data_IF_782004829330
#
_entry.id   IF_782004829330
#
_cell.length_a   1.000
_cell.length_b   1.000
_cell.length_c   1.000
_cell.angle_alpha   90.00
_cell.angle_beta   90.00
_cell.angle_gamma   90.00
#
_symmetry.space_group_name_H-M   'P 1'
#
loop_
_entity.id
_entity.type
_entity.pdbx_description
1 polymer ?
#
# COMPACT_ATOMS: atom_id res chain seq x y z
N UNK A 1 -2.01 3.17 -18.40
CA UNK A 1 -1.23 3.55 -17.84
C UNK A 1 -0.94 4.88 -18.38
N UNK A 2 -1.44 6.07 -17.64
CA UNK A 2 -0.61 7.51 -18.07
C UNK A 2 0.11 7.72 -16.45
N UNK A 3 1.49 7.94 -16.79
CA UNK A 3 2.29 8.35 -15.94
C UNK A 3 2.80 10.11 -15.75
N UNK A 4 2.81 11.02 -14.88
CA UNK A 4 3.36 11.99 -14.78
C UNK A 4 4.48 12.21 -13.96
N UNK A 5 5.56 12.75 -14.21
CA UNK A 5 6.55 12.81 -13.41
C UNK A 5 6.75 14.68 -13.37
N UNK A 6 7.16 14.87 -12.10
CA UNK A 6 7.22 16.39 -11.20
C UNK A 6 8.32 16.17 -10.42
N UNK A 7 9.47 16.82 -11.47
CA UNK A 7 11.17 16.80 -11.24
C UNK A 7 10.64 17.64 -9.82
N UNK A 8 11.98 17.13 -8.64
CA UNK A 8 11.78 18.29 -7.71
C UNK A 8 10.54 18.96 -6.65
N UNK A 9 9.71 17.57 -6.39
CA UNK A 9 8.69 17.75 -5.19
C UNK A 9 9.73 17.76 -4.04
N UNK A 10 9.92 19.28 -3.76
CA UNK A 10 10.85 19.04 -2.00
C UNK A 10 12.48 19.18 -2.75
N UNK A 11 12.45 17.95 -1.89
CA UNK A 11 14.18 16.75 -2.11
C UNK A 11 13.69 15.59 -2.87
N UNK A 12 12.91 15.41 -3.26
CA UNK A 12 12.69 14.03 -4.15
C UNK A 12 11.90 14.42 -5.52
N UNK A 13 12.26 13.59 -6.91
CA UNK A 13 11.73 13.41 -7.87
C UNK A 13 10.66 12.25 -7.86
N UNK A 14 9.37 12.62 -7.90
CA UNK A 14 8.09 12.22 -7.71
C UNK A 14 7.62 11.51 -9.18
N UNK A 15 6.63 10.36 -9.26
CA UNK A 15 6.07 9.91 -10.21
C UNK A 15 4.72 9.44 -10.29
N UNK A 16 4.10 10.00 -10.47
CA UNK A 16 2.74 9.94 -10.17
C UNK A 16 1.92 8.45 -11.47
N UNK A 17 1.28 7.91 -11.13
CA UNK A 17 0.85 6.92 -11.82
C UNK A 17 -0.62 6.74 -12.13
N UNK A 18 -1.43 7.10 -13.00
CA UNK A 18 -2.96 6.73 -13.34
C UNK A 18 -3.14 5.39 -13.92
N UNK A 19 -3.37 4.61 -13.01
CA UNK A 19 -4.22 3.35 -13.06
C UNK A 19 -5.31 2.99 -14.37
N UNK A 20 -5.30 2.01 -15.12
CA UNK A 20 -5.90 2.16 -16.11
C UNK A 20 -7.56 1.67 -15.88
N UNK A 21 -8.09 1.49 -14.71
CA UNK A 21 -9.21 1.10 -13.83
C UNK A 21 -8.64 0.32 -12.66
N UNK A 22 -9.48 0.05 -11.94
CA UNK A 22 -9.74 -0.29 -10.30
C UNK A 22 -9.48 -1.97 -10.33
N UNK A 23 -8.64 -2.17 -8.99
CA UNK A 23 -8.49 -3.74 -8.88
C UNK A 23 -6.77 -4.16 -9.05
N UNK A 24 -6.39 -4.90 -8.06
CA UNK A 24 -4.78 -5.59 -7.79
C UNK A 24 -4.58 -5.97 -9.03
N UNK A 25 -5.26 -6.55 -9.98
CA UNK A 25 -4.39 -6.65 -11.57
C UNK A 25 -4.11 -5.31 -12.29
N UNK A 26 -4.57 -4.19 -12.13
CA UNK A 26 -3.95 -3.39 -12.80
C UNK A 26 -3.42 -2.19 -11.91
N UNK A 27 -3.47 -2.57 -10.99
CA UNK A 27 -2.23 -1.69 -9.80
C UNK A 27 -0.99 -2.43 -9.67
N UNK A 28 -0.98 -3.64 -9.96
CA UNK A 28 0.35 -5.10 -10.16
C UNK A 28 0.83 -4.19 -11.24
N UNK A 29 -0.04 -4.39 -12.35
CA UNK A 29 0.74 -4.06 -13.85
C UNK A 29 1.15 -2.91 -13.38
N UNK A 30 0.51 -1.94 -13.61
CA UNK A 30 1.68 -0.14 -12.96
C UNK A 30 2.68 -0.33 -12.09
N UNK A 31 2.71 -1.01 -11.19
CA UNK A 31 3.69 -1.09 -9.69
C UNK A 31 4.98 -1.96 -11.21
N UNK A 32 4.66 -3.05 -12.03
CA UNK A 32 5.54 -4.09 -12.29
C UNK A 32 6.20 -2.65 -13.76
N UNK A 33 5.25 -1.84 -14.40
CA UNK A 33 5.92 -0.99 -15.30
C UNK A 33 7.14 0.01 -14.54
N UNK A 34 6.35 0.67 -13.19
CA UNK A 34 6.96 1.60 -12.96
C UNK A 34 8.44 1.07 -12.64
N UNK A 35 8.65 -0.16 -11.63
CA UNK A 35 9.52 -0.67 -11.09
C UNK A 35 11.01 -1.02 -12.25
N UNK A 36 10.38 -1.26 -13.88
CA UNK A 36 11.16 -1.32 -14.97
C UNK A 36 11.55 0.14 -15.88
N UNK A 37 10.76 0.92 -15.40
CA UNK A 37 10.59 2.55 -16.82
C UNK A 37 11.74 3.08 -15.48
N UNK A 38 11.44 3.26 -14.04
CA UNK A 38 12.17 3.87 -13.58
C UNK A 38 13.03 2.97 -12.00
N UNK A 39 14.28 3.12 -12.54
CA UNK A 39 15.33 1.93 -11.98
C UNK A 39 15.68 2.52 -10.56
N UNK A 40 15.55 3.67 -10.77
CA UNK A 40 15.97 4.82 -9.23
C UNK A 40 14.63 5.12 -8.09
N UNK A 41 13.47 4.20 -8.03
CA UNK A 41 12.24 4.09 -7.44
C UNK A 41 13.09 3.64 -5.77
N UNK A 42 12.91 4.48 -5.05
CA UNK A 42 13.27 3.98 -3.88
C UNK A 42 11.74 3.62 -2.99
N UNK A 43 10.82 4.24 -3.10
CA UNK A 43 9.57 3.72 -2.42
C UNK A 43 8.55 4.02 -3.49
N UNK A 44 7.40 3.52 -3.40
CA UNK A 44 6.07 3.22 -4.26
C UNK A 44 5.14 3.94 -2.83
N UNK A 45 4.19 4.42 -3.13
CA UNK A 45 3.29 4.62 -2.15
C UNK A 45 1.81 3.84 -2.75
N UNK A 46 0.88 3.08 -2.71
CA UNK A 46 -0.38 2.87 -2.96
C UNK A 46 -1.08 4.01 -2.26
N UNK A 47 -1.80 4.73 -3.23
CA UNK A 47 -2.84 5.13 -2.29
C UNK A 47 -4.33 4.89 -3.14
N UNK A 48 -5.07 5.10 -1.76
CA UNK A 48 -7.16 4.98 -2.64
C UNK A 48 -7.83 4.87 -1.72
N UNK A 49 -8.97 5.65 -1.27
CA UNK A 49 -9.99 5.37 -0.85
C UNK A 49 -9.97 3.65 -0.46
N UNK A 50 -10.82 3.31 0.95
CA UNK A 50 -10.59 1.72 1.88
C UNK A 50 -12.46 2.16 2.03
N UNK A 51 -13.12 1.47 2.10
CA UNK A 51 -14.25 0.97 3.10
C UNK A 51 -13.22 0.42 4.37
N UNK A 52 -13.65 0.53 5.75
CA UNK A 52 -13.19 0.50 7.06
C UNK A 52 -14.23 -0.17 7.94
N UNK A 53 -13.82 -0.84 8.89
CA UNK A 53 -14.30 -1.42 10.25
C UNK A 53 -14.58 0.03 11.21
N UNK A 54 -15.72 0.11 11.75
CA UNK A 54 -15.63 1.08 13.22
C UNK A 54 -14.81 1.18 13.95
N UNK A 55 -13.90 0.02 14.40
CA UNK A 55 -13.02 0.51 14.90
C UNK A 55 -11.56 -0.35 14.72
N UNK A 56 -10.50 -0.12 14.70
CA UNK A 56 -9.17 -0.71 14.46
C UNK A 56 -8.19 -0.53 15.55
N UNK A 57 -7.73 -1.36 15.62
CA UNK A 57 -6.95 -1.51 17.01
C UNK A 57 -7.71 -1.21 18.22
N UNK A 58 -8.56 -1.27 18.40
CA UNK A 58 -9.61 -0.51 19.32
C UNK A 58 -9.88 1.10 19.25
N UNK A 59 -9.79 1.37 18.67
CA UNK A 59 -9.39 3.16 18.11
C UNK A 59 -10.65 3.28 16.90
N UNK A 60 -11.84 3.89 17.53
CA UNK A 60 -12.49 4.40 16.52
C UNK A 60 -12.03 4.88 15.28
N UNK A 61 -13.43 4.23 14.05
CA UNK A 61 -12.55 4.97 12.67
C UNK A 61 -13.53 5.43 12.38
N UNK A 62 -13.21 6.87 11.88
CA UNK A 62 -14.37 7.94 11.38
C UNK A 62 -13.72 7.93 9.79
N UNK A 63 -15.14 8.55 8.67
CA UNK A 63 -15.19 8.83 7.50
C UNK A 63 -13.62 10.19 7.40
N UNK A 64 -12.96 10.24 6.76
CA UNK A 64 -12.23 10.80 6.50
C UNK A 64 -10.66 10.92 6.86
N UNK A 65 -10.73 9.95 7.71
CA UNK A 65 -9.32 9.46 8.08
C UNK A 65 -8.76 8.46 7.48
N UNK A 66 -7.22 8.65 7.74
CA UNK A 66 -5.99 8.11 6.56
C UNK A 66 -5.65 7.02 7.57
N UNK A 67 -5.60 6.03 6.84
CA UNK A 67 -5.05 4.85 7.38
C UNK A 67 -3.53 4.18 6.63
N UNK A 68 -2.74 3.98 7.54
CA UNK A 68 -1.43 3.89 7.14
C UNK A 68 -1.20 2.12 7.22
N UNK A 69 -1.26 1.47 6.56
CA UNK A 69 -1.12 -0.12 6.95
C UNK A 69 -0.20 -0.57 6.51
N UNK A 70 0.69 -1.37 7.68
CA UNK A 70 1.26 -1.95 7.86
C UNK A 70 1.98 -3.38 6.90
N UNK A 71 0.66 -3.92 6.90
CA UNK A 71 0.35 -5.04 5.97
C UNK A 71 -0.92 -5.21 5.40
N UNK A 72 -1.12 -5.85 3.98
CA UNK A 72 -1.72 -6.20 3.09
C UNK A 72 -2.08 -7.87 3.39
N UNK A 73 -3.13 -8.63 3.56
CA UNK A 73 -3.61 -9.37 3.20
C UNK A 73 -5.08 -9.89 1.96
N UNK A 74 -4.40 -10.80 1.42
CA UNK A 74 -5.54 -11.04 0.02
C UNK A 74 -6.35 -11.83 1.04
N UNK A 75 -7.70 -11.59 1.03
CA UNK A 75 -8.29 -12.30 1.92
C UNK A 75 -9.27 -13.12 0.41
N UNK A 76 -9.42 -12.82 -0.39
CA UNK A 76 -10.16 -13.53 -1.82
C UNK A 76 -9.37 -14.70 -2.22
N UNK A 77 -8.09 -14.71 -2.21
CA UNK A 77 -6.99 -15.63 -2.27
C UNK A 77 -7.32 -16.88 -1.18
N UNK A 78 -7.67 -17.93 -1.89
CA UNK A 78 -7.89 -19.13 -1.29
C UNK A 78 -8.63 -20.31 -1.99
N UNK A 79 -9.13 -21.45 -1.69
CA UNK A 79 -9.23 -22.41 -1.91
C UNK A 79 -10.67 -22.61 -1.21
N UNK A 80 -11.75 -23.24 -2.24
CA UNK A 80 -12.72 -23.38 -1.87
C UNK A 80 -13.38 -24.73 -1.47
N UNK A 81 -13.45 -25.38 -0.56
CA UNK A 81 -13.73 -26.40 0.37
C UNK A 81 -15.28 -26.54 0.20
N UNK A 82 -16.00 -27.93 0.52
CA UNK A 82 -17.20 -28.03 0.43
C UNK A 82 -17.36 -27.25 2.21
N UNK A 83 -18.38 -26.63 2.29
CA UNK A 83 -18.76 -25.68 3.66
C UNK A 83 -17.85 -24.71 3.87
N UNK A 84 -16.68 -24.80 3.18
CA UNK A 84 -16.28 -23.32 3.81
C UNK A 84 -15.19 -22.98 2.64
N UNK A 85 -14.92 -21.45 2.47
CA UNK A 85 -13.78 -20.76 1.81
C UNK A 85 -12.62 -20.95 2.96
N UNK A 86 -11.30 -21.40 2.36
CA UNK A 86 -10.05 -21.43 3.03
C UNK A 86 -8.95 -20.35 2.36
N UNK A 87 -9.44 -19.36 2.42
CA UNK A 87 -8.02 -18.31 2.46
C UNK A 87 -6.96 -18.85 2.70
N UNK A 88 -5.55 -18.99 1.65
CA UNK A 88 -4.93 -18.91 0.91
C UNK A 88 -3.92 -17.91 2.19
N UNK A 89 -3.68 -18.19 3.22
CA UNK A 89 -2.57 -17.91 4.00
C UNK A 89 -0.87 -18.07 3.19
N UNK A 90 -1.15 -16.99 2.05
CA UNK A 90 0.25 -16.57 2.23
C UNK A 90 0.99 -16.50 2.89
N UNK A 91 1.54 -17.52 3.86
CA UNK A 91 2.38 -18.25 5.03
C UNK A 91 3.18 -16.62 5.58
N UNK A 92 2.91 -15.94 6.42
CA UNK A 92 3.95 -15.29 7.02
C UNK A 92 5.08 -14.01 6.74
N UNK A 93 5.87 -14.84 4.68
CA UNK A 93 6.92 -14.74 4.42
C UNK A 93 6.43 -14.25 2.79
N UNK A 94 6.43 -13.23 2.00
CA UNK A 94 6.68 -12.98 1.03
C UNK A 94 6.57 -11.12 0.38
N UNK A 95 6.03 -10.22 1.35
CA UNK A 95 6.60 -9.71 1.24
C UNK A 95 7.45 -9.87 2.79
N UNK A 96 8.71 -10.34 2.22
CA UNK A 96 9.84 -10.18 3.74
C UNK A 96 9.93 -8.96 4.67
N UNK A 97 10.03 -8.88 6.04
CA UNK A 97 10.10 -7.74 7.25
C UNK A 97 10.62 -6.57 5.88
N UNK A 98 9.24 -5.67 5.78
CA UNK A 98 9.90 -4.30 5.43
C UNK A 98 11.16 -4.19 5.60
N UNK A 99 12.19 -3.59 4.62
CA UNK A 99 13.33 -3.03 4.78
C UNK A 99 13.94 -1.58 5.92
N UNK A 100 14.60 -1.44 6.55
CA UNK A 100 14.79 -1.17 7.53
C UNK A 100 14.47 0.73 7.34
N UNK A 101 14.52 1.38 5.95
CA UNK A 101 14.27 2.53 5.29
C UNK A 101 12.39 2.26 5.62
N UNK A 102 11.75 1.44 4.83
CA UNK A 102 10.38 1.54 4.85
C UNK A 102 9.99 1.29 6.42
N UNK A 103 10.77 0.73 7.70
CA UNK A 103 10.26 0.41 8.94
C UNK A 103 10.49 1.92 9.12
N UNK A 104 12.01 2.48 8.97
CA UNK A 104 11.76 3.91 9.86
C UNK A 104 11.08 5.06 9.48
N UNK A 105 10.70 5.01 8.15
CA UNK A 105 9.60 5.22 7.79
C UNK A 105 7.67 4.97 8.46
N UNK A 106 7.79 4.26 8.21
CA UNK A 106 6.50 3.98 8.99
C UNK A 106 6.63 4.34 10.23
N UNK A 107 7.73 4.01 11.73
CA UNK A 107 7.88 4.36 12.65
C UNK A 107 7.53 5.92 12.81
N UNK A 108 8.10 6.97 11.86
CA UNK A 108 7.87 8.22 11.93
C UNK A 108 6.59 8.79 11.94
N UNK A 109 5.61 8.11 11.12
CA UNK A 109 4.68 8.20 10.80
C UNK A 109 3.65 8.02 12.11
N UNK A 110 4.14 7.23 12.94
CA UNK A 110 3.53 6.53 14.63
C UNK A 110 3.83 7.60 15.30
N UNK A 111 5.24 8.88 15.03
CA UNK A 111 5.26 9.81 16.06
C UNK A 111 4.33 11.30 16.16
N UNK A 112 4.29 11.18 17.00
CA UNK A 112 3.08 12.90 17.65
C UNK A 112 3.72 14.00 16.20
N UNK A 113 4.89 13.84 15.74
CA UNK A 113 5.10 14.87 14.59
C UNK A 113 4.74 14.50 13.04
N UNK A 114 4.46 13.25 13.24
CA UNK A 114 3.79 13.04 12.05
C UNK A 114 2.20 13.46 11.82
N UNK A 115 1.22 13.35 13.20
CA UNK A 115 0.19 13.98 13.37
C UNK A 115 -0.10 14.86 13.18
N UNK A 116 0.76 16.17 13.15
CA UNK A 116 0.70 17.77 12.91
C UNK A 116 1.20 18.35 12.20
N UNK A 117 1.69 17.16 10.65
CA UNK A 117 2.06 17.92 9.32
C UNK A 117 0.80 17.84 8.22
#
# INVERSE_FOLDING_TARGET
MTVYCEPNIGQHDVVLAHLPGMGTQHAAAAAASLRTSYIELKLVFLVGICGGMPKIDGVDAFLGDVVISRSIVQYDYGRQYPGRFAVKETTEDSLGRANKDIRGLLASFETDRGRHC
#
